data_IF_148193835513
#
_entry.id   IF_148193835513
#
_cell.length_a   1.000
_cell.length_b   1.000
_cell.length_c   1.000
_cell.angle_alpha   90.00
_cell.angle_beta   90.00
_cell.angle_gamma   90.00
#
_symmetry.space_group_name_H-M   'P 1'
#
loop_
_entity.id
_entity.type
_entity.pdbx_description
1 polymer ?
#
# COMPACT_ATOMS: atom_id res chain seq x y z
N UNK A 1 -14.10 8.57 -6.32
CA UNK A 1 -13.30 8.14 -5.30
C UNK A 1 -12.39 8.28 -4.50
N UNK A 2 -11.93 8.33 -3.58
CA UNK A 2 -11.07 8.74 -2.74
C UNK A 2 -9.34 8.00 -3.85
N UNK A 3 -9.76 6.41 -3.68
CA UNK A 3 -8.48 5.71 -4.79
C UNK A 3 -8.14 5.94 -5.82
N UNK A 4 -8.84 6.46 -6.82
CA UNK A 4 -8.89 6.77 -8.13
C UNK A 4 -7.57 7.72 -8.43
N UNK A 5 -7.47 9.05 -7.25
CA UNK A 5 -5.91 9.79 -7.03
C UNK A 5 -5.27 9.45 -7.35
N UNK A 6 -4.69 8.44 -6.18
CA UNK A 6 -3.54 7.30 -5.98
C UNK A 6 -3.42 6.35 -7.09
N UNK A 7 -4.08 5.87 -7.77
CA UNK A 7 -3.30 4.57 -8.63
C UNK A 7 -2.78 5.25 -10.18
N UNK A 8 -2.99 6.63 -10.12
CA UNK A 8 -2.36 7.24 -10.98
C UNK A 8 -1.25 7.81 -10.85
N UNK A 9 -0.52 7.55 -9.40
CA UNK A 9 0.87 8.40 -9.03
C UNK A 9 1.95 7.74 -9.57
N UNK A 10 2.92 8.32 -9.96
CA UNK A 10 4.26 8.35 -9.79
C UNK A 10 4.73 7.41 -9.32
N UNK A 11 5.48 6.31 -8.78
CA UNK A 11 6.69 5.97 -7.74
C UNK A 11 7.72 6.84 -7.84
N UNK A 12 8.47 6.89 -6.80
CA UNK A 12 9.47 7.65 -6.18
C UNK A 12 10.42 7.06 -6.30
N UNK A 13 11.58 7.33 -6.97
CA UNK A 13 13.08 7.02 -7.34
C UNK A 13 13.51 6.56 -5.70
N UNK A 14 14.10 5.64 -5.41
CA UNK A 14 14.62 5.38 -4.33
C UNK A 14 15.53 6.84 -3.33
N UNK A 15 16.05 6.79 -3.76
CA UNK A 15 16.83 8.38 -3.48
C UNK A 15 15.84 9.61 -2.60
N UNK A 16 14.82 9.44 -3.15
CA UNK A 16 13.91 10.52 -3.04
C UNK A 16 13.00 10.17 -1.51
N UNK A 17 12.95 8.65 -1.37
CA UNK A 17 12.58 8.43 -0.27
C UNK A 17 13.17 8.93 1.18
N UNK A 18 12.48 9.19 2.17
CA UNK A 18 12.91 9.78 2.83
C UNK A 18 13.62 8.76 4.02
N UNK A 19 14.80 8.70 4.72
CA UNK A 19 14.92 7.19 5.64
C UNK A 19 13.56 7.03 7.13
N UNK A 20 13.51 5.53 6.50
CA UNK A 20 12.70 5.37 7.64
C UNK A 20 12.80 4.42 8.26
N UNK A 21 13.56 4.09 10.02
CA UNK A 21 14.49 3.59 10.35
C UNK A 21 13.61 2.25 10.10
N UNK A 22 13.04 1.26 10.01
CA UNK A 22 12.21 0.32 9.89
C UNK A 22 12.30 -0.28 8.39
N UNK A 23 12.32 0.98 7.53
CA UNK A 23 12.03 0.26 6.52
C UNK A 23 13.35 -0.66 5.99
N UNK A 24 13.35 -1.94 4.89
CA UNK A 24 14.63 -2.05 4.51
C UNK A 24 15.27 -1.85 2.99
N UNK A 25 16.39 -1.86 2.93
CA UNK A 25 17.23 -0.90 2.07
C UNK A 25 17.14 -1.25 0.49
N UNK A 26 16.07 -1.99 0.09
CA UNK A 26 15.25 -2.73 -1.49
C UNK A 26 13.93 -2.74 -0.91
N UNK A 27 13.31 -2.47 -1.86
CA UNK A 27 12.09 -3.64 -2.18
C UNK A 27 10.93 -2.70 -1.27
N UNK A 28 11.26 -0.95 -1.47
CA UNK A 28 10.21 -0.03 -0.40
C UNK A 28 9.60 0.55 -2.00
N UNK A 29 8.67 0.63 -2.08
CA UNK A 29 7.48 1.34 -3.24
C UNK A 29 6.91 2.06 -2.35
N UNK A 30 7.36 3.63 -2.98
CA UNK A 30 6.64 4.79 -2.53
C UNK A 30 6.14 5.72 -3.74
N UNK A 31 5.00 6.21 -3.12
CA UNK A 31 4.77 8.07 -3.71
C UNK A 31 4.76 9.01 -2.97
N UNK A 32 4.43 10.23 -3.39
CA UNK A 32 3.84 11.62 -3.08
C UNK A 32 2.53 11.41 -3.13
N UNK A 33 1.39 11.83 -2.03
CA UNK A 33 0.35 12.02 -2.20
C UNK A 33 -0.04 13.28 -1.41
N UNK A 34 -0.94 14.56 -2.31
CA UNK A 34 -1.58 15.73 -1.67
C UNK A 34 -2.76 15.40 -0.99
N UNK A 35 -3.07 15.70 0.06
CA UNK A 35 -4.68 15.37 0.60
C UNK A 35 -5.06 16.37 0.38
N UNK A 36 -6.16 16.09 -0.71
CA UNK A 36 -7.57 16.79 -0.90
C UNK A 36 -8.66 17.29 0.18
N UNK A 37 -9.70 17.60 -0.28
CA UNK A 37 -10.07 18.69 1.16
C UNK A 37 -11.29 16.97 0.82
N UNK A 38 -11.65 16.41 -0.30
CA UNK A 38 -12.56 14.99 -0.27
C UNK A 38 -12.22 14.25 0.54
N UNK A 39 -11.00 14.37 1.19
CA UNK A 39 -10.10 13.47 1.77
C UNK A 39 -10.38 13.65 3.44
N UNK A 40 -11.07 15.20 3.81
CA UNK A 40 -11.26 15.20 4.94
C UNK A 40 -12.76 15.14 5.24
N UNK A 41 -12.58 15.81 6.77
CA UNK A 41 -14.39 15.94 6.96
C UNK A 41 -14.51 17.12 7.23
N UNK A 42 -15.67 17.28 7.27
CA UNK A 42 -15.95 18.76 7.41
C UNK A 42 -16.28 19.49 9.34
N UNK A 43 -16.65 18.21 9.83
CA UNK A 43 -16.79 17.87 11.30
C UNK A 43 -15.64 18.01 11.64
N UNK A 44 -14.15 17.36 11.19
CA UNK A 44 -12.79 17.32 11.82
C UNK A 44 -12.12 17.77 10.68
N UNK A 45 -11.63 18.90 10.33
CA UNK A 45 -10.20 18.76 9.01
C UNK A 45 -9.89 18.02 8.93
N UNK A 46 -9.67 16.47 9.62
CA UNK A 46 -8.51 15.56 9.09
C UNK A 46 -8.98 14.69 8.31
N UNK A 47 -8.66 14.11 7.60
CA UNK A 47 -8.18 12.61 6.94
C UNK A 47 -8.65 11.34 8.11
N UNK A 48 -9.48 10.95 8.40
CA UNK A 48 -10.16 9.90 9.29
C UNK A 48 -9.72 8.50 9.26
N UNK A 49 -10.00 7.80 9.79
CA UNK A 49 -9.18 6.34 9.93
C UNK A 49 -9.34 5.29 8.26
N UNK A 50 -11.02 5.67 8.00
CA UNK A 50 -11.39 5.22 6.83
C UNK A 50 -10.49 5.41 5.54
N UNK A 51 -10.71 6.63 5.35
CA UNK A 51 -9.74 7.54 4.37
C UNK A 51 -8.08 6.79 4.63
N UNK A 52 -7.55 6.60 5.44
CA UNK A 52 -5.90 6.09 5.67
C UNK A 52 -6.14 4.60 5.34
N UNK A 53 -7.28 3.85 5.90
CA UNK A 53 -7.19 2.50 5.46
C UNK A 53 -7.39 2.30 3.70
N UNK A 54 -8.24 3.55 3.12
CA UNK A 54 -8.19 3.71 1.82
C UNK A 54 -6.92 3.78 0.93
N UNK A 55 -5.82 4.42 1.52
CA UNK A 55 -4.51 5.06 1.24
C UNK A 55 -4.09 3.49 1.27
N UNK A 56 -3.87 2.98 2.53
CA UNK A 56 -3.09 1.50 2.88
C UNK A 56 -3.08 0.35 1.69
N UNK A 57 -4.63 0.72 1.46
CA UNK A 57 -5.29 -0.39 0.13
C UNK A 57 -4.74 0.21 -1.38
N UNK A 58 -4.91 1.30 -1.65
CA UNK A 58 -4.59 1.62 -2.97
C UNK A 58 -2.85 2.13 -3.09
N UNK A 59 -2.33 1.82 -2.27
CA UNK A 59 -0.71 2.06 -2.54
C UNK A 59 -0.52 0.29 -2.42
N UNK A 60 -1.17 -0.46 -1.87
CA UNK A 60 -0.81 -1.84 -1.82
C UNK A 60 -1.24 -2.65 -3.56
N UNK A 61 -2.41 -1.78 -3.77
CA UNK A 61 -2.58 -2.18 -4.98
C UNK A 61 -1.64 -1.85 -6.43
N UNK A 62 -1.35 -0.46 -6.06
CA UNK A 62 -0.29 0.42 -7.19
C UNK A 62 1.28 0.00 -6.97
N UNK A 63 1.47 -0.57 -5.98
CA UNK A 63 3.02 -1.68 -6.24
C UNK A 63 2.59 -2.77 -6.19
N UNK A 64 1.24 -4.08 -6.52
CA UNK A 64 0.86 -5.11 -7.01
C UNK A 64 0.66 -4.82 -8.24
N UNK A 65 0.45 -3.99 -9.22
CA UNK A 65 0.30 -3.66 -10.60
C UNK A 65 1.54 -2.93 -11.35
N UNK A 66 2.64 -2.15 -10.83
CA UNK A 66 3.75 -2.37 -10.60
C UNK A 66 5.05 -3.59 -10.78
N UNK A 67 4.24 -4.41 -10.11
CA UNK A 67 5.24 -6.20 -9.85
C UNK A 67 4.44 -6.60 -10.60
N UNK A 68 3.22 -6.40 -11.85
CA UNK A 68 2.89 -6.85 -12.96
C UNK A 68 1.96 -8.24 -12.40
N UNK A 69 1.39 -7.80 -11.46
CA UNK A 69 0.28 -8.35 -10.72
C UNK A 69 -0.99 -7.43 -10.12
N UNK A 70 -1.47 -6.56 -11.63
CA UNK A 70 -2.60 -6.01 -11.72
C UNK A 70 -3.82 -6.29 -10.94
N UNK A 71 -5.04 -5.64 -10.25
CA UNK A 71 -6.07 -6.80 -9.57
C UNK A 71 -6.80 -7.16 -10.76
N UNK A 72 -7.21 -6.38 -11.66
CA UNK A 72 -7.69 -6.82 -13.31
C UNK A 72 -6.99 -7.95 -13.47
N UNK A 73 -5.50 -7.83 -13.98
CA UNK A 73 -5.03 -9.30 -13.95
C UNK A 73 -5.64 -10.44 -13.75
N UNK A 74 -5.41 -10.23 -12.25
CA UNK A 74 -5.56 -11.25 -11.25
C UNK A 74 -6.99 -11.76 -11.53
N UNK A 75 -8.27 -11.10 -11.22
CA UNK A 75 -9.56 -10.87 -11.64
C UNK A 75 -10.01 -11.77 -13.10
N UNK A 76 -8.99 -11.70 -13.79
CA UNK A 76 -9.12 -12.36 -15.54
C UNK A 76 -8.50 -13.69 -15.25
N UNK A 77 -7.38 -13.70 -14.45
CA UNK A 77 -7.09 -15.03 -14.20
C UNK A 77 -7.69 -15.99 -12.99
N UNK A 78 -8.94 -15.29 -12.59
CA UNK A 78 -9.83 -15.96 -11.33
C UNK A 78 -9.41 -16.18 -10.26
N UNK A 79 -8.38 -15.13 -9.94
CA UNK A 79 -7.66 -15.28 -8.37
C UNK A 79 -7.57 -13.36 -8.05
N UNK A 80 -7.97 -13.21 -6.82
CA UNK A 80 -7.97 -12.32 -6.28
C UNK A 80 -7.41 -11.75 -4.90
N UNK A 81 -6.90 -10.61 -4.12
CA UNK A 81 -6.08 -10.51 -3.21
C UNK A 81 -6.96 -10.31 -2.31
N UNK A 82 -7.57 -10.50 -0.94
CA UNK A 82 -7.51 -10.81 0.12
C UNK A 82 -7.43 -10.02 1.43
N UNK A 83 -7.77 -9.06 2.01
CA UNK A 83 -7.28 -8.17 3.21
C UNK A 83 -7.98 -9.63 4.46
N UNK A 84 -7.13 -10.21 5.26
CA UNK A 84 -7.05 -11.04 6.13
C UNK A 84 -6.99 -9.87 7.46
N UNK A 85 -6.59 -9.25 7.37
CA UNK A 85 -6.21 -8.25 8.50
C UNK A 85 -5.13 -6.93 8.41
N UNK A 86 -5.77 -6.37 9.08
CA UNK A 86 -5.10 -4.49 8.97
C UNK A 86 -4.62 -4.59 10.42
N UNK A 87 -3.64 -4.28 11.13
CA UNK A 87 -3.63 -3.61 12.26
C UNK A 87 -2.77 -1.89 12.24
N UNK A 88 -3.32 -1.34 12.41
CA UNK A 88 -2.54 0.09 12.27
C UNK A 88 -2.47 1.18 13.31
N UNK A 89 -1.20 1.71 13.65
CA UNK A 89 -1.37 2.37 14.62
C UNK A 89 -1.40 3.95 13.77
N UNK A 90 -2.14 4.95 14.73
CA UNK A 90 -2.45 6.53 14.14
C UNK A 90 -1.64 7.45 14.89
N UNK A 91 -0.72 7.52 14.70
CA UNK A 91 0.09 8.25 14.85
C UNK A 91 0.42 9.89 14.72
N UNK A 92 -0.55 10.46 14.18
CA UNK A 92 -0.65 11.90 14.02
C UNK A 92 -1.65 12.07 12.88
N UNK A 93 -1.96 13.37 12.53
CA UNK A 93 -3.53 13.57 11.75
C UNK A 93 -2.28 14.62 10.55
N UNK A 94 -3.50 14.13 9.26
CA UNK A 94 -3.35 14.87 8.25
C UNK A 94 -4.41 15.96 7.67
N UNK A 95 -3.96 16.73 6.85
CA UNK A 95 -5.13 18.09 6.84
C UNK A 95 -4.91 17.89 5.22
N UNK A 96 -6.28 18.74 4.67
CA UNK A 96 -6.28 18.93 2.96
C UNK A 96 -5.08 20.14 2.96
N UNK A 97 -3.92 19.75 1.75
CA UNK A 97 -2.88 20.28 1.82
C UNK A 97 -1.62 19.38 1.72
N UNK A 98 -1.66 19.14 3.09
CA UNK A 98 -0.67 18.16 3.31
C UNK A 98 0.21 17.24 2.25
N UNK A 99 1.40 17.40 2.05
CA UNK A 99 2.24 16.72 1.22
C UNK A 99 2.53 15.32 2.12
N UNK A 100 2.49 14.34 1.78
CA UNK A 100 2.64 12.77 2.45
C UNK A 100 3.40 12.13 1.38
N UNK A 101 4.29 11.22 1.90
CA UNK A 101 4.58 9.92 0.98
C UNK A 101 3.65 8.84 1.77
N UNK A 102 3.29 7.98 1.18
CA UNK A 102 3.21 6.54 1.18
C UNK A 102 3.84 5.57 0.44
N UNK A 103 4.56 4.39 1.64
CA UNK A 103 5.47 3.65 1.40
C UNK A 103 4.81 2.43 1.82
N UNK A 104 5.19 1.08 0.95
CA UNK A 104 5.08 -0.01 1.42
C UNK A 104 6.11 -1.12 1.14
N UNK A 105 6.04 -2.48 1.81
CA UNK A 105 7.01 -3.36 0.94
C UNK A 105 6.42 -4.26 1.39
N UNK A 106 6.68 -5.42 0.93
CA UNK A 106 6.49 -6.88 1.69
C UNK A 106 7.55 -7.81 2.70
N UNK A 107 7.03 -7.78 4.34
CA UNK A 107 8.04 -7.88 5.05
C UNK A 107 7.89 -9.85 5.25
N UNK A 108 6.83 -10.31 4.89
CA UNK A 108 7.01 -11.58 4.81
C UNK A 108 5.98 -12.52 3.45
N UNK A 109 7.14 -13.00 2.64
CA UNK A 109 6.24 -13.74 1.02
C UNK A 109 5.72 -15.24 2.00
N UNK A 110 4.93 -15.87 2.29
CA UNK A 110 4.32 -16.88 2.09
C UNK A 110 4.28 -17.59 0.78
N UNK A 111 3.33 -18.91 1.06
CA UNK A 111 3.09 -19.67 -0.50
C UNK A 111 2.01 -18.87 -0.47
N UNK A 112 0.63 -18.38 -0.24
CA UNK A 112 -0.80 -18.20 -0.58
C UNK A 112 -0.62 -17.06 0.14
N UNK A 113 0.23 -16.33 1.03
CA UNK A 113 -0.25 -14.66 1.85
C UNK A 113 0.98 -14.22 1.78
N UNK A 114 0.79 -12.64 2.43
CA UNK A 114 1.79 -11.98 2.43
C UNK A 114 1.49 -11.19 4.13
N UNK A 115 2.62 -10.79 4.19
CA UNK A 115 2.87 -9.40 5.11
C UNK A 115 3.36 -8.72 4.84
N UNK A 116 2.82 -7.47 4.91
CA UNK A 116 2.72 -6.20 4.14
C UNK A 116 3.27 -4.89 4.78
N UNK A 117 4.30 -4.41 5.26
CA UNK A 117 4.02 -3.00 5.76
C UNK A 117 3.97 -1.94 5.01
N UNK A 118 2.91 -1.27 5.74
CA UNK A 118 2.97 0.59 5.36
C UNK A 118 2.81 1.62 5.84
N UNK A 119 3.54 3.01 5.64
CA UNK A 119 3.66 3.42 6.24
C UNK A 119 3.09 5.03 5.87
N UNK A 120 2.69 6.05 6.18
CA UNK A 120 2.27 7.25 5.54
C UNK A 120 3.17 8.12 6.31
N UNK A 121 3.88 9.15 5.63
CA UNK A 121 4.83 10.34 5.98
C UNK A 121 4.83 11.56 5.88
N UNK A 122 5.18 12.17 6.43
CA UNK A 122 5.57 13.75 6.02
C UNK A 122 6.54 13.64 5.13
N UNK A 123 7.00 14.38 4.59
CA UNK A 123 7.99 15.20 3.73
C UNK A 123 9.62 14.63 4.73
N UNK A 124 9.71 14.95 5.52
CA UNK A 124 10.66 15.15 6.82
C UNK A 124 10.64 13.98 7.42
N UNK A 125 9.82 12.93 7.23
CA UNK A 125 9.95 11.36 7.43
C UNK A 125 9.30 11.20 8.73
N UNK A 126 8.77 12.16 9.27
CA UNK A 126 7.53 11.57 10.24
C UNK A 126 6.34 11.15 10.63
N UNK A 127 6.78 9.85 10.89
CA UNK A 127 5.04 8.92 10.39
C UNK A 127 4.08 9.68 11.19
N UNK A 128 2.96 9.59 10.40
CA UNK A 128 1.41 9.93 10.61
C UNK A 128 1.03 8.49 10.81
N UNK A 129 1.41 7.18 10.36
CA UNK A 129 0.16 6.39 10.65
C UNK A 129 1.87 5.14 10.22
N UNK A 130 1.36 4.06 10.51
CA UNK A 130 2.20 2.68 10.24
C UNK A 130 1.41 1.32 10.39
N UNK A 131 1.06 0.89 9.72
CA UNK A 131 0.30 -0.21 9.22
C UNK A 131 1.28 -1.78 8.97
N UNK A 132 0.48 -2.74 9.81
CA UNK A 132 0.90 -4.16 9.23
C UNK A 132 -0.10 -5.44 8.45
N UNK A 133 -0.35 -5.68 7.49
CA UNK A 133 -1.60 -6.20 6.49
C UNK A 133 -1.14 -7.38 6.24
N UNK A 134 -1.96 -8.21 6.40
CA UNK A 134 -1.89 -9.66 5.90
C UNK A 134 -2.91 -10.24 5.11
N UNK A 135 -2.46 -10.03 3.71
CA UNK A 135 -3.60 -10.58 2.46
C UNK A 135 -3.43 -11.92 2.05
N UNK A 136 -4.26 -12.57 1.47
CA UNK A 136 -4.15 -13.76 1.10
C UNK A 136 -4.37 -14.08 -0.48
N UNK A 137 -3.90 -14.21 -1.65
CA UNK A 137 -4.12 -14.86 -2.57
C UNK A 137 -5.41 -15.56 -2.68
N UNK A 138 -6.87 -15.33 -3.49
CA UNK A 138 -7.87 -16.69 -3.11
C UNK A 138 -8.08 -16.80 -4.79
N UNK A 139 -8.24 -18.31 -5.05
CA UNK A 139 -8.86 -18.52 -6.12
C UNK A 139 -10.52 -18.15 -6.37
N UNK A 140 -10.84 -17.47 -7.11
CA UNK A 140 -12.76 -16.71 -7.51
C UNK A 140 -13.43 -18.24 -7.04
N UNK A 141 -13.20 -19.55 -8.01
CA UNK A 141 -13.58 -20.07 -8.22
C UNK A 141 -13.91 -21.02 -6.68
N UNK A 142 -12.89 -21.23 -6.38
CA UNK A 142 -13.44 -22.26 -4.71
C UNK A 142 -13.21 -21.69 -3.73
N UNK A 143 -13.46 -20.38 -3.61
CA UNK A 143 -12.65 -19.19 -2.06
C UNK A 143 -12.28 -19.66 -1.59
N UNK A 144 -10.92 -20.27 -2.23
CA UNK A 144 -10.04 -20.96 -0.66
C UNK A 144 -8.25 -19.91 -1.21
N UNK A 145 -7.46 -20.48 -0.09
CA UNK A 145 -6.28 -19.64 -0.51
C UNK A 145 -6.04 -20.25 -1.89
N UNK A 146 -4.80 -19.84 -2.35
CA UNK A 146 -4.10 -20.53 -3.82
C UNK A 146 -2.30 -19.89 -3.55
N UNK A 147 -1.64 -20.69 -4.19
CA UNK A 147 -0.35 -20.46 -4.33
C UNK A 147 -0.09 -18.83 -5.23
N UNK A 148 0.42 -18.00 -4.49
CA UNK A 148 1.01 -16.87 -5.09
C UNK A 148 2.42 -17.15 -6.65
N UNK A 149 1.98 -17.20 -7.91
CA UNK A 149 2.90 -17.19 -8.53
C UNK A 149 4.18 -16.81 -8.86
N UNK A 150 5.29 -17.47 -9.06
CA UNK A 150 6.72 -16.92 -8.92
C UNK A 150 7.05 -15.91 -9.45
N UNK A 151 6.47 -15.25 -11.01
CA UNK A 151 6.69 -14.45 -11.47
C UNK A 151 5.91 -13.09 -10.37
N UNK A 152 5.22 -13.37 -9.89
CA UNK A 152 4.52 -12.08 -8.86
C UNK A 152 5.42 -12.23 -7.45
N UNK A 153 5.33 -13.30 -7.04
CA UNK A 153 6.57 -13.36 -5.65
C UNK A 153 7.96 -12.86 -6.04
N UNK A 154 8.41 -13.30 -7.04
CA UNK A 154 9.62 -12.16 -7.45
C UNK A 154 9.85 -10.77 -7.70
N UNK A 155 8.54 -10.41 -8.27
CA UNK A 155 8.04 -8.97 -8.58
C UNK A 155 8.07 -8.37 -7.07
N UNK A 156 7.04 -8.79 -6.44
CA UNK A 156 6.93 -7.95 -5.02
C UNK A 156 8.33 -8.37 -4.12
N UNK A 157 8.98 -8.59 -4.32
CA UNK A 157 10.11 -8.77 -3.18
C UNK A 157 11.57 -8.48 -3.82
N UNK A 158 11.49 -8.16 -5.31
CA UNK A 158 12.38 -7.75 -6.30
C UNK A 158 12.85 -6.16 -6.00
N UNK A 159 14.04 -5.94 -6.02
CA UNK A 159 14.50 -4.36 -5.61
C UNK A 159 13.88 -3.44 -7.48
N UNK A 160 12.95 -2.84 -6.65
CA UNK A 160 12.84 -1.51 -7.62
C UNK A 160 14.03 -1.09 -7.53
N UNK A 161 15.24 -1.42 -8.59
CA UNK A 161 16.38 -0.56 -9.54
C UNK A 161 15.73 1.10 -9.56
#
# INVERSE_FOLDING_TARGET
MIVEAILDATPLPAHAFPAVADAPSAGVFAIRHTVSERETSALVPHANNIVILGWIDAIASLHGAHAGAARADLATAGRMWFVARHEVDYLGEAFAGDRLILATWVEKLGRTSLIRATRILREDGTALTRASSRWALVDLASRRPTAIPDGVRAALVGAHG
#
